data_IF_814532955560
#
_entry.id   IF_814532955560
#
_cell.length_a   1.000
_cell.length_b   1.000
_cell.length_c   1.000
_cell.angle_alpha   90.00
_cell.angle_beta   90.00
_cell.angle_gamma   90.00
#
_symmetry.space_group_name_H-M   'P 1'
#
loop_
_entity.id
_entity.type
_entity.pdbx_description
1 polymer ?
#
# COMPACT_ATOMS: atom_id res chain seq x y z
N UNK A 1 -4.77 7.21 -18.83
CA UNK A 1 -4.07 5.77 -18.25
C UNK A 1 -4.88 5.21 -18.27
N UNK A 2 -4.34 3.74 -18.97
CA UNK A 2 -5.28 2.55 -18.35
C UNK A 2 -5.16 1.92 -17.13
N UNK A 3 -5.93 1.13 -16.55
CA UNK A 3 -5.85 1.03 -15.14
C UNK A 3 -4.21 -0.30 -15.10
N UNK A 4 -4.20 -1.00 -16.42
CA UNK A 4 -3.00 -1.91 -16.57
C UNK A 4 -1.39 -1.53 -16.10
N UNK A 5 -1.27 0.13 -16.63
CA UNK A 5 -0.09 1.17 -16.61
C UNK A 5 -0.34 1.20 -15.25
N UNK A 6 -1.08 1.57 -14.73
CA UNK A 6 -1.35 1.81 -12.55
C UNK A 6 -0.76 0.10 -12.22
N UNK A 7 -1.54 -0.56 -12.60
CA UNK A 7 -1.14 -1.89 -12.07
C UNK A 7 0.46 -1.98 -12.49
N UNK A 8 0.71 -2.21 -13.33
CA UNK A 8 2.13 -2.53 -13.82
C UNK A 8 3.36 -1.55 -12.91
N UNK A 9 2.76 -0.35 -12.28
CA UNK A 9 3.75 0.53 -12.33
C UNK A 9 3.97 0.79 -10.49
N UNK A 10 2.45 0.03 -10.16
CA UNK A 10 2.39 -0.37 -8.74
C UNK A 10 3.11 -1.49 -8.37
N UNK A 11 3.36 -2.65 -9.03
CA UNK A 11 4.17 -3.77 -8.50
C UNK A 11 5.56 -3.48 -8.98
N UNK A 12 5.66 -2.68 -10.07
CA UNK A 12 7.29 -2.30 -10.24
C UNK A 12 7.83 -1.61 -9.35
N UNK A 13 7.11 -1.00 -8.76
CA UNK A 13 7.19 0.36 -7.48
C UNK A 13 7.38 -0.60 -6.30
N UNK A 14 6.37 -1.76 -5.82
CA UNK A 14 6.69 -2.35 -4.43
C UNK A 14 8.11 -3.12 -4.71
N UNK A 15 7.86 -4.33 -5.79
CA UNK A 15 9.39 -4.66 -6.23
C UNK A 15 10.75 -3.81 -5.63
N UNK A 16 10.79 -2.82 -6.59
CA UNK A 16 11.81 -1.64 -6.31
C UNK A 16 11.73 -1.66 -4.70
N UNK A 17 10.42 -0.83 -4.32
CA UNK A 17 11.12 -0.21 -2.59
C UNK A 17 11.00 -1.71 -1.89
N UNK A 18 10.83 -2.61 -2.02
CA UNK A 18 11.57 -3.52 -1.08
C UNK A 18 12.51 -4.16 -0.99
N UNK A 19 13.47 -4.13 -2.49
CA UNK A 19 14.81 -4.23 -2.49
C UNK A 19 15.09 -3.02 -1.87
N UNK A 20 15.35 -1.70 -2.13
CA UNK A 20 15.90 -0.57 -1.50
C UNK A 20 15.59 -0.73 -0.44
N UNK A 21 14.69 -1.08 0.42
CA UNK A 21 14.36 -1.35 2.01
C UNK A 21 15.11 -2.43 2.30
N UNK A 22 15.26 -3.31 1.68
CA UNK A 22 16.10 -4.66 1.92
C UNK A 22 17.27 -4.35 2.08
N UNK A 23 18.06 -3.35 1.21
CA UNK A 23 19.70 -3.15 1.27
C UNK A 23 19.63 -1.48 2.40
N UNK A 24 18.75 -1.33 2.41
CA UNK A 24 18.96 0.26 3.12
C UNK A 24 18.64 -0.50 5.02
N UNK A 25 17.91 -1.36 4.92
CA UNK A 25 17.89 -1.78 6.30
C UNK A 25 18.88 -2.86 6.79
N UNK A 26 19.59 -2.68 7.90
CA UNK A 26 21.25 -3.18 8.26
C UNK A 26 20.43 -4.30 8.87
N UNK A 27 20.24 -5.64 8.67
CA UNK A 27 19.78 -6.62 9.09
C UNK A 27 20.56 -8.29 8.79
N UNK A 28 20.79 -8.92 9.53
CA UNK A 28 21.42 -10.26 9.47
C UNK A 28 20.15 -11.27 9.05
N UNK A 29 20.86 -11.71 7.79
CA UNK A 29 19.86 -13.11 7.46
C UNK A 29 18.74 -13.89 8.35
N UNK A 30 19.64 -14.02 9.18
CA UNK A 30 18.42 -15.05 10.80
C UNK A 30 17.65 -13.60 11.06
N UNK A 31 17.74 -13.18 12.05
CA UNK A 31 17.20 -12.17 12.28
C UNK A 31 15.88 -11.38 11.08
N UNK A 32 16.34 -11.24 9.78
CA UNK A 32 15.27 -11.34 8.78
C UNK A 32 14.21 -12.29 8.85
N UNK A 33 14.49 -13.38 8.41
CA UNK A 33 13.65 -14.21 9.04
C UNK A 33 12.76 -14.89 9.96
N UNK A 34 13.35 -14.06 11.31
CA UNK A 34 12.17 -14.31 12.53
C UNK A 34 11.50 -12.99 12.03
N UNK A 35 11.87 -11.88 11.77
CA UNK A 35 11.28 -10.71 11.62
C UNK A 35 10.01 -10.95 10.51
N UNK A 36 10.57 -10.91 9.26
CA UNK A 36 9.32 -11.25 8.50
C UNK A 36 7.86 -12.69 8.90
N UNK A 37 8.29 -13.86 9.95
CA UNK A 37 7.60 -14.70 10.49
C UNK A 37 6.52 -13.51 11.30
N UNK A 38 7.25 -12.91 11.91
CA UNK A 38 6.80 -12.21 13.23
C UNK A 38 5.83 -10.91 12.40
N UNK A 39 6.19 -10.15 11.80
CA UNK A 39 6.17 -9.04 11.04
C UNK A 39 4.67 -9.50 10.74
N UNK A 40 4.91 -11.14 9.68
CA UNK A 40 3.57 -11.23 9.14
C UNK A 40 2.96 -11.99 9.87
N UNK A 41 2.72 -12.21 10.82
CA UNK A 41 1.74 -13.06 11.82
C UNK A 41 1.42 -11.52 12.60
N UNK A 42 1.52 -10.93 12.98
CA UNK A 42 0.99 -9.05 12.97
C UNK A 42 0.42 -8.65 11.97
N UNK A 43 0.87 -8.33 11.27
CA UNK A 43 -0.05 -7.80 10.00
C UNK A 43 -1.19 -8.62 9.68
N UNK A 44 -1.04 -9.73 9.70
CA UNK A 44 -2.30 -10.79 9.31
C UNK A 44 -3.69 -10.54 10.55
N UNK A 45 -2.79 -10.06 11.49
CA UNK A 45 -3.98 -10.10 12.72
C UNK A 45 -4.44 -8.10 12.90
N UNK A 46 -3.12 -8.01 12.03
CA UNK A 46 -3.63 -6.18 12.01
C UNK A 46 -5.01 -5.87 10.52
N UNK A 47 -4.40 -6.91 9.46
CA UNK A 47 -5.76 -6.71 8.89
C UNK A 47 -6.97 -7.62 9.14
N UNK A 48 -7.03 -8.72 9.55
CA UNK A 48 -8.01 -9.43 10.33
C UNK A 48 -8.89 -8.36 10.87
N UNK A 49 -8.43 -7.13 12.12
CA UNK A 49 -8.74 -6.26 12.58
C UNK A 49 -9.24 -5.25 11.58
N UNK A 50 -8.21 -4.82 10.63
CA UNK A 50 -8.88 -3.34 9.97
C UNK A 50 -9.88 -3.96 8.66
N UNK A 51 -10.03 -5.30 8.59
CA UNK A 51 -11.03 -5.50 7.84
C UNK A 51 -12.84 -5.55 8.40
N UNK A 52 -12.34 -5.29 9.60
CA UNK A 52 -13.62 -5.22 10.56
C UNK A 52 -14.18 -4.24 10.49
N UNK A 53 -12.92 -2.98 10.78
CA UNK A 53 -13.16 -1.70 10.40
C UNK A 53 -12.86 -0.66 9.47
N UNK A 54 -13.09 -1.35 8.59
CA UNK A 54 -12.95 -1.06 7.33
C UNK A 54 -13.38 0.88 7.10
N UNK A 55 -14.47 0.69 7.28
CA UNK A 55 -14.43 2.48 6.26
C UNK A 55 -14.56 3.58 7.36
N UNK A 56 -14.37 3.39 8.80
CA UNK A 56 -14.03 4.30 9.40
C UNK A 56 -12.28 4.77 9.61
N UNK A 57 -11.71 4.16 9.92
CA UNK A 57 -9.90 3.58 10.01
C UNK A 57 -9.29 4.24 8.66
N UNK A 58 -10.10 4.53 6.79
CA UNK A 58 -9.89 4.52 6.03
C UNK A 58 -9.98 5.56 5.59
N UNK A 59 -10.80 6.62 6.23
CA UNK A 59 -11.17 7.83 6.34
C UNK A 59 -10.27 8.77 6.78
N UNK A 60 -9.72 8.43 8.44
CA UNK A 60 -8.92 9.21 9.04
C UNK A 60 -7.37 8.95 8.33
N UNK A 61 -7.13 7.80 7.84
CA UNK A 61 -5.68 7.75 7.15
C UNK A 61 -6.37 8.15 5.73
N UNK A 62 -6.83 8.30 4.78
CA UNK A 62 -6.95 9.43 4.44
C UNK A 62 -6.56 10.81 4.54
N UNK A 63 -6.92 11.15 5.79
CA UNK A 63 -7.29 12.94 5.91
C UNK A 63 -5.35 12.91 6.63
N UNK A 64 -4.70 11.96 7.69
CA UNK A 64 -3.59 11.95 7.73
C UNK A 64 -2.68 12.01 6.55
N UNK A 65 -3.13 11.22 5.89
CA UNK A 65 -1.92 11.00 4.44
C UNK A 65 -2.15 12.37 3.42
N UNK A 66 -3.23 13.09 3.67
CA UNK A 66 -3.38 14.36 2.97
C UNK A 66 -3.20 15.25 3.68
N UNK A 67 -2.57 15.01 4.61
CA UNK A 67 -1.86 15.91 5.86
C UNK A 67 -0.15 15.84 5.85
N UNK A 68 0.35 14.88 5.46
CA UNK A 68 1.69 14.71 5.34
C UNK A 68 2.26 14.95 4.15
N UNK A 69 0.76 14.47 3.32
CA UNK A 69 1.67 14.70 1.61
C UNK A 69 1.26 16.38 1.29
N UNK A 70 1.05 16.75 1.95
CA UNK A 70 0.89 18.39 1.99
C UNK A 70 2.20 18.93 1.84
N UNK A 71 3.30 18.50 2.64
CA UNK A 71 4.73 19.10 2.22
C UNK A 71 5.48 18.65 1.22
N UNK A 72 4.92 17.65 0.58
CA UNK A 72 5.22 17.28 -1.16
C UNK A 72 5.00 18.39 -2.09
N UNK A 73 6.06 17.98 -2.94
CA UNK A 73 5.51 19.10 -4.64
C UNK A 73 4.45 18.79 -4.97
N UNK A 74 3.47 20.01 -5.29
CA UNK A 74 1.79 19.91 -5.39
C UNK A 74 1.82 18.75 -6.78
N UNK A 75 2.36 18.40 -7.76
CA UNK A 75 2.15 17.57 -8.48
C UNK A 75 2.17 15.97 -8.03
N UNK A 76 2.91 15.64 -7.04
CA UNK A 76 3.36 14.41 -6.20
C UNK A 76 1.60 14.57 -5.48
N UNK A 77 1.24 15.30 -4.83
CA UNK A 77 0.21 15.17 -4.34
C UNK A 77 -0.97 15.41 -5.02
N UNK A 78 -1.21 15.64 -6.04
CA UNK A 78 -2.95 15.38 -6.60
C UNK A 78 -2.39 14.09 -7.92
N UNK A 79 -1.41 13.54 -8.12
CA UNK A 79 -0.47 11.95 -8.36
C UNK A 79 -1.56 11.24 -7.25
N UNK A 80 -1.37 11.36 -5.92
CA UNK A 80 -1.57 10.44 -4.84
C UNK A 80 -2.93 10.43 -4.70
N UNK A 81 -3.57 11.78 -4.58
CA UNK A 81 -5.02 11.68 -4.52
C UNK A 81 -5.82 11.46 -5.70
N UNK A 82 -5.35 11.28 -6.39
CA UNK A 82 -5.95 10.75 -7.98
C UNK A 82 -6.10 9.13 -7.56
N UNK A 83 -4.87 8.67 -7.26
CA UNK A 83 -4.61 7.28 -7.00
C UNK A 83 -5.84 6.94 -6.17
N UNK A 84 -5.71 7.49 -4.84
CA UNK A 84 -6.67 7.19 -3.75
C UNK A 84 -8.07 7.42 -4.38
N UNK A 85 -8.63 8.18 -4.89
CA UNK A 85 -9.44 8.35 -5.37
C UNK A 85 -9.93 7.36 -6.36
N UNK A 86 -9.05 6.81 -7.21
CA UNK A 86 -9.60 5.73 -8.29
C UNK A 86 -9.55 4.81 -7.65
N UNK A 87 -8.32 4.47 -6.72
CA UNK A 87 -8.61 3.09 -5.67
C UNK A 87 -10.44 2.98 -5.28
N UNK A 88 -10.83 4.04 -4.30
CA UNK A 88 -12.01 4.03 -4.41
C UNK A 88 -13.09 3.58 -4.90
N UNK A 89 -13.12 4.34 -5.93
CA UNK A 89 -14.07 4.08 -7.17
C UNK A 89 -13.61 2.70 -7.51
N UNK A 90 -12.43 2.22 -7.90
CA UNK A 90 -11.97 0.80 -8.55
C UNK A 90 -12.42 -0.18 -7.66
N UNK A 91 -12.24 -0.03 -6.47
CA UNK A 91 -12.41 -1.29 -5.41
C UNK A 91 -13.70 -2.13 -5.29
N UNK A 92 -14.53 -1.61 -6.66
CA UNK A 92 -16.10 -2.56 -7.29
C UNK A 92 -15.21 -3.24 -8.32
N UNK A 93 -14.16 -3.06 -9.17
CA UNK A 93 -13.88 -3.93 -9.58
C UNK A 93 -12.28 -4.53 -10.31
N UNK A 94 -11.49 -4.01 -9.12
CA UNK A 94 -10.30 -4.79 -8.69
C UNK A 94 -10.81 -6.25 -8.00
N UNK A 95 -11.62 -6.27 -7.66
CA UNK A 95 -11.96 -7.97 -6.50
C UNK A 95 -12.06 -8.53 -7.64
N UNK A 96 -13.01 -8.33 -8.70
CA UNK A 96 -13.25 -9.46 -9.29
C UNK A 96 -11.73 -9.87 -10.69
N UNK A 97 -11.42 -8.76 -11.09
CA UNK A 97 -10.24 -9.19 -11.83
C UNK A 97 -8.75 -9.79 -10.91
N UNK A 98 -8.65 -9.61 -9.86
CA UNK A 98 -7.66 -10.56 -9.03
C UNK A 98 -8.20 -11.50 -8.78
N UNK A 99 -9.79 -12.25 -8.62
CA UNK A 99 -10.44 -13.70 -8.14
C UNK A 99 -10.19 -14.27 -9.29
N UNK A 100 -10.20 -13.60 -10.60
CA UNK A 100 -9.88 -14.56 -12.10
C UNK A 100 -9.02 -14.73 -12.44
N UNK A 101 -7.92 -14.08 -12.27
CA UNK A 101 -6.06 -14.62 -12.86
C UNK A 101 -5.37 -15.43 -11.62
#
# INVERSE_FOLDING_TARGET
MSAKQILVGTISGIVAGAIVGLVLAPQSGEETRQQIADSAKDLKNKLSKLSSKSLEELNDLQDVFKTEVAGLSEDIRDKVLKLIKKVKSSSQDVYDEVSEA
#
